data_IF_485407656489
#
_entry.id   IF_485407656489
#
_cell.length_a   1.000
_cell.length_b   1.000
_cell.length_c   1.000
_cell.angle_alpha   90.00
_cell.angle_beta   90.00
_cell.angle_gamma   90.00
#
_symmetry.space_group_name_H-M   'P 1'
#
loop_
_entity.id
_entity.type
_entity.pdbx_description
1 polymer ?
#
# COMPACT_ATOMS: atom_id res chain seq x y z
N UNK A 1 -19.15 26.45 13.40
CA UNK A 1 -19.99 26.04 12.46
C UNK A 1 -19.60 24.68 12.74
N UNK A 2 -20.34 23.07 12.20
CA UNK A 2 -20.00 22.29 12.80
C UNK A 2 -20.39 21.20 11.33
N UNK A 3 -19.45 20.34 11.06
CA UNK A 3 -20.09 19.35 10.13
C UNK A 3 -19.64 19.78 8.72
N UNK A 4 -18.65 18.56 8.36
CA UNK A 4 -18.69 17.40 7.84
C UNK A 4 -17.41 16.07 8.05
N UNK A 5 -17.59 15.60 9.25
CA UNK A 5 -17.02 14.08 9.38
C UNK A 5 -18.22 13.27 8.69
N UNK A 6 -17.22 12.56 7.63
CA UNK A 6 -17.79 11.82 6.31
C UNK A 6 -18.48 10.39 7.71
N UNK A 7 -19.78 9.65 7.51
CA UNK A 7 -19.93 8.98 8.69
C UNK A 7 -18.65 7.62 8.66
N UNK A 8 -18.53 7.16 6.90
CA UNK A 8 -18.39 5.90 6.98
C UNK A 8 -16.86 5.21 7.16
N UNK A 9 -16.34 6.71 7.32
CA UNK A 9 -14.76 6.37 7.86
C UNK A 9 -14.75 6.50 9.52
N UNK A 10 -15.17 7.37 9.51
CA UNK A 10 -15.26 7.17 11.78
C UNK A 10 -16.12 5.92 12.26
N UNK A 11 -16.80 6.00 11.79
CA UNK A 11 -18.08 5.11 12.68
C UNK A 11 -17.02 3.15 11.88
N UNK A 12 -16.54 3.22 11.01
CA UNK A 12 -15.59 2.04 10.88
C UNK A 12 -14.11 2.52 11.64
N UNK A 13 -13.71 2.94 11.78
CA UNK A 13 -12.45 3.33 12.70
C UNK A 13 -12.89 3.07 14.18
N UNK A 14 -14.01 3.08 14.71
CA UNK A 14 -14.31 2.74 15.82
C UNK A 14 -14.58 1.43 16.48
N UNK A 15 -15.21 0.77 15.45
CA UNK A 15 -15.48 -0.84 15.52
C UNK A 15 -14.40 -1.50 15.31
N UNK A 16 -13.49 -1.16 14.60
CA UNK A 16 -12.18 -2.36 14.37
C UNK A 16 -11.25 -1.88 15.44
N UNK A 17 -11.27 -0.67 16.06
CA UNK A 17 -10.80 -0.80 17.89
C UNK A 17 -11.24 -1.24 18.30
N UNK A 18 -12.53 -2.42 18.30
CA UNK A 18 -13.22 -3.06 19.15
C UNK A 18 -12.53 -4.28 18.97
N UNK A 19 -11.64 -4.89 17.97
CA UNK A 19 -10.98 -6.42 17.87
C UNK A 19 -9.84 -6.15 18.48
N UNK A 20 -8.93 -7.09 19.43
CA UNK A 20 -7.85 -7.15 19.30
C UNK A 20 -7.18 -7.52 17.74
N UNK A 21 -8.05 -9.10 17.53
CA UNK A 21 -7.24 -9.80 16.45
C UNK A 21 -8.31 -10.20 15.04
N UNK A 22 -8.07 -9.92 14.09
CA UNK A 22 -9.17 -10.78 13.00
C UNK A 22 -8.34 -11.73 11.90
N UNK A 23 -8.99 -12.96 11.39
CA UNK A 23 -8.54 -13.18 10.21
C UNK A 23 -7.84 -12.65 9.26
N UNK A 24 -8.82 -11.73 8.32
CA UNK A 24 -8.80 -10.87 7.43
C UNK A 24 -9.34 -9.66 7.98
N UNK A 25 -8.27 -8.15 7.18
CA UNK A 25 -8.96 -7.06 7.78
C UNK A 25 -8.85 -6.54 6.31
N UNK A 26 -10.03 -5.65 5.62
CA UNK A 26 -10.22 -5.47 4.44
C UNK A 26 -10.38 -3.55 4.82
N UNK A 27 -9.52 -2.82 4.38
CA UNK A 27 -9.57 -1.60 4.16
C UNK A 27 -9.89 -0.58 2.81
N UNK A 28 -11.03 -0.02 2.92
CA UNK A 28 -10.73 0.83 1.84
C UNK A 28 -10.55 2.07 2.13
N UNK A 29 -9.31 3.12 1.59
CA UNK A 29 -8.38 4.03 2.04
C UNK A 29 -9.11 5.36 1.44
N UNK A 30 -9.20 6.12 1.37
CA UNK A 30 -9.90 7.89 0.37
C UNK A 30 -10.15 8.92 1.40
N UNK A 31 -8.32 9.51 0.93
CA UNK A 31 -8.06 10.11 1.65
C UNK A 31 -8.64 11.68 0.80
N UNK A 32 -9.81 12.29 1.31
CA UNK A 32 -10.42 13.34 0.50
C UNK A 32 -9.43 14.60 0.75
N UNK A 33 -9.60 15.01 2.09
CA UNK A 33 -8.91 16.15 2.60
C UNK A 33 -7.28 16.92 2.20
N UNK A 34 -7.48 17.87 1.36
CA UNK A 34 -6.29 18.40 1.00
C UNK A 34 -4.84 18.34 1.86
N UNK A 35 -3.87 18.56 1.87
CA UNK A 35 -2.71 18.28 2.63
C UNK A 35 -2.69 17.76 3.49
N UNK A 36 -1.78 17.99 4.47
CA UNK A 36 -1.46 17.73 5.69
C UNK A 36 -2.37 17.14 6.70
N UNK A 37 -3.94 17.73 7.02
CA UNK A 37 -4.64 17.54 7.34
C UNK A 37 -5.56 16.19 7.12
N UNK A 38 -5.76 15.94 6.00
CA UNK A 38 -6.48 14.46 6.08
C UNK A 38 -5.50 13.25 6.00
N UNK A 39 -4.29 13.49 5.89
CA UNK A 39 -3.20 12.49 5.77
C UNK A 39 -3.08 12.13 7.18
N UNK A 40 -2.80 13.21 8.38
CA UNK A 40 -2.62 13.37 9.40
C UNK A 40 -4.23 12.42 10.19
N UNK A 41 -4.87 12.68 10.01
CA UNK A 41 -6.44 12.06 9.84
C UNK A 41 -6.17 10.46 9.95
N UNK A 42 -5.83 10.24 8.55
CA UNK A 42 -5.45 8.74 7.87
C UNK A 42 -4.70 8.23 9.03
N UNK A 43 -3.38 9.00 9.16
CA UNK A 43 -2.68 8.00 10.44
C UNK A 43 -3.06 8.17 11.69
N UNK A 44 -3.68 8.69 12.48
CA UNK A 44 -4.70 8.81 13.86
C UNK A 44 -5.89 7.59 13.70
N UNK A 45 -6.44 7.54 12.53
CA UNK A 45 -7.24 6.45 12.61
C UNK A 45 -6.94 5.15 12.25
N UNK A 46 -5.62 4.74 11.59
CA UNK A 46 -5.16 3.53 11.40
C UNK A 46 -3.91 3.42 12.25
N UNK A 47 -3.16 4.14 13.18
CA UNK A 47 -2.58 3.79 14.26
C UNK A 47 -2.82 2.88 15.50
N UNK A 48 -3.71 2.18 14.95
CA UNK A 48 -4.33 1.01 16.10
C UNK A 48 -5.04 -0.19 15.49
N UNK A 49 -4.51 -0.91 14.22
CA UNK A 49 -5.26 -1.48 13.72
C UNK A 49 -5.26 -3.09 14.31
N UNK A 50 -6.58 -3.49 14.63
CA UNK A 50 -6.56 -5.27 15.16
C UNK A 50 -4.99 -5.75 14.40
N UNK A 51 -4.80 -6.83 15.24
CA UNK A 51 -3.95 -8.04 14.17
C UNK A 51 -4.50 -9.06 13.82
N UNK A 52 -3.91 -8.77 12.30
CA UNK A 52 -4.69 -9.29 11.23
C UNK A 52 -3.50 -10.72 10.60
N UNK A 53 -4.38 -11.77 9.77
CA UNK A 53 -3.12 -12.59 9.31
C UNK A 53 -3.42 -11.90 7.40
N UNK A 54 -4.19 -11.69 7.01
CA UNK A 54 -4.72 -10.88 5.63
C UNK A 54 -4.76 -9.79 5.59
N UNK A 55 -4.04 -8.61 5.16
CA UNK A 55 -4.69 -7.75 5.53
C UNK A 55 -4.47 -7.28 3.63
N UNK A 56 -6.08 -6.37 3.33
CA UNK A 56 -6.06 -6.37 2.15
C UNK A 56 -6.74 -5.00 1.85
N UNK A 57 -5.62 -4.32 1.07
CA UNK A 57 -5.82 -2.43 0.66
C UNK A 57 -6.71 -1.96 -0.44
N UNK A 58 -7.82 -1.23 -0.73
CA UNK A 58 -7.80 -1.18 -1.93
C UNK A 58 -7.92 0.98 -1.82
N UNK A 59 -6.84 1.24 -2.52
CA UNK A 59 -6.42 2.34 -2.07
C UNK A 59 -7.14 3.58 -3.35
N UNK A 60 -7.58 4.46 -3.14
CA UNK A 60 -8.65 5.25 -3.57
C UNK A 60 -7.80 6.76 -3.96
N UNK A 61 -6.47 6.97 -3.12
CA UNK A 61 -5.91 8.28 -2.92
C UNK A 61 -5.08 8.45 -4.06
N UNK A 62 -4.99 9.82 -4.46
CA UNK A 62 -3.90 10.43 -5.25
C UNK A 62 -2.55 11.11 -4.41
N UNK A 63 -2.83 11.20 -3.21
CA UNK A 63 -1.93 11.67 -2.10
C UNK A 63 -0.58 11.23 -2.33
N UNK A 64 0.21 11.82 -2.74
CA UNK A 64 1.75 11.56 -2.31
C UNK A 64 2.15 11.20 -0.77
N UNK A 65 2.87 10.06 -0.87
CA UNK A 65 3.54 8.96 0.70
C UNK A 65 2.50 7.71 0.67
N UNK A 66 2.18 7.51 -0.85
CA UNK A 66 1.44 6.00 -0.78
C UNK A 66 2.67 4.76 -0.05
N UNK A 67 4.37 4.85 -0.77
CA UNK A 67 4.75 4.08 -0.16
C UNK A 67 5.03 3.83 1.68
N UNK A 68 4.63 5.82 2.05
CA UNK A 68 4.91 5.47 3.37
C UNK A 68 3.57 5.34 4.41
N UNK A 69 2.60 5.26 3.62
CA UNK A 69 1.08 5.13 4.21
C UNK A 69 0.97 3.45 3.79
N UNK A 70 1.26 2.76 3.17
CA UNK A 70 1.60 1.52 3.06
C UNK A 70 2.59 0.74 3.88
N UNK A 71 3.59 1.28 4.40
CA UNK A 71 4.31 1.22 5.59
C UNK A 71 4.02 1.22 6.75
N UNK A 72 2.96 2.69 7.08
CA UNK A 72 2.72 2.84 8.28
C UNK A 72 1.22 2.01 8.70
N UNK A 73 0.39 1.29 7.36
CA UNK A 73 -0.69 0.11 8.03
C UNK A 73 0.58 -0.93 7.96
N UNK A 74 1.23 -1.65 7.66
CA UNK A 74 1.90 -2.92 8.01
C UNK A 74 2.50 -2.97 9.03
N UNK A 75 2.97 -1.79 9.67
CA UNK A 75 3.58 -1.45 11.01
C UNK A 75 2.14 -1.15 11.93
N UNK A 76 1.37 -1.05 11.41
CA UNK A 76 -0.22 -1.13 12.68
C UNK A 76 -0.33 -2.64 12.53
N UNK A 77 -0.40 -3.33 11.67
CA UNK A 77 -0.60 -4.72 11.23
C UNK A 77 0.18 -5.76 10.93
N UNK A 78 1.80 -5.82 12.25
CA UNK A 78 2.97 -6.34 12.37
C UNK A 78 2.80 -8.26 12.03
N UNK A 79 1.50 -8.54 12.67
CA UNK A 79 1.28 -9.81 12.25
C UNK A 79 0.86 -10.48 10.88
N UNK A 80 0.88 -8.91 10.15
CA UNK A 80 0.60 -9.50 8.76
C UNK A 80 1.14 -10.82 8.02
N UNK A 81 0.79 -11.43 7.47
CA UNK A 81 1.23 -12.85 6.46
C UNK A 81 1.05 -12.24 5.21
N UNK A 82 -0.02 -11.96 4.72
CA UNK A 82 -0.22 -11.75 3.40
C UNK A 82 -1.03 -10.12 3.17
N UNK A 83 -0.40 -9.70 2.44
CA UNK A 83 -0.74 -8.20 2.12
C UNK A 83 -0.66 -8.06 0.51
N UNK A 84 -2.17 -7.54 0.64
CA UNK A 84 -2.48 -7.40 -0.90
C UNK A 84 -3.63 -6.26 -1.33
N UNK A 85 -2.86 -5.02 -2.09
CA UNK A 85 -3.36 -4.21 -2.28
C UNK A 85 -3.45 -3.55 -4.20
N UNK A 86 -4.50 -2.64 -4.21
CA UNK A 86 -5.13 -2.41 -5.22
C UNK A 86 -5.62 -1.09 -5.20
N UNK A 87 -4.38 -0.31 -6.34
CA UNK A 87 -4.39 0.89 -6.75
C UNK A 87 -5.60 0.88 -7.60
N UNK A 88 -6.06 1.88 -7.30
CA UNK A 88 -7.40 2.44 -8.20
C UNK A 88 -7.50 3.74 -8.87
N UNK A 89 -6.37 4.52 -8.88
CA UNK A 89 -6.46 5.50 -9.12
C UNK A 89 -5.34 6.11 -10.43
N UNK A 90 -4.80 5.20 -10.62
CA UNK A 90 -4.29 5.54 -11.77
C UNK A 90 -4.61 5.82 -13.32
N UNK A 91 -5.65 5.67 -13.05
CA UNK A 91 -6.72 5.49 -14.99
C UNK A 91 -6.83 7.05 -15.20
N UNK A 92 -6.67 8.42 -14.72
CA UNK A 92 -7.25 9.24 -15.09
C UNK A 92 -5.92 10.44 -14.64
N UNK A 93 -5.38 10.66 -15.97
CA UNK A 93 -3.87 11.25 -16.51
C UNK A 93 -4.63 13.37 -15.87
N UNK A 94 -5.22 13.12 -14.95
CA UNK A 94 -5.50 14.64 -14.30
C UNK A 94 -4.61 15.32 -12.52
N UNK A 95 -3.76 15.97 -13.41
CA UNK A 95 -3.10 16.77 -12.25
C UNK A 95 -2.58 16.33 -11.42
N UNK A 96 -1.71 15.99 -11.19
CA UNK A 96 -0.36 15.43 -10.37
C UNK A 96 -0.58 16.86 -8.94
N UNK A 97 -0.57 17.06 -8.24
CA UNK A 97 -0.89 18.29 -7.43
C UNK A 97 0.50 18.06 -6.94
N UNK A 98 1.51 19.39 -7.14
CA UNK A 98 2.99 19.78 -6.31
C UNK A 98 2.83 19.13 -5.19
N UNK A 99 4.12 18.21 -4.87
CA UNK A 99 4.08 17.90 -3.42
C UNK A 99 4.39 19.44 -2.59
N UNK A 100 3.53 19.67 -2.05
CA UNK A 100 4.30 20.57 -0.79
C UNK A 100 5.13 20.32 0.13
N UNK A 101 5.51 21.29 0.77
CA UNK A 101 6.85 21.30 1.92
C UNK A 101 5.89 20.85 3.18
N UNK A 102 4.27 21.10 3.39
CA UNK A 102 3.46 20.18 4.11
C UNK A 102 2.80 19.04 3.99
N UNK A 103 3.51 18.07 3.04
CA UNK A 103 2.95 16.96 2.54
C UNK A 103 3.75 15.99 3.35
N UNK A 104 2.68 14.85 3.52
CA UNK A 104 3.21 13.88 4.01
C UNK A 104 5.03 12.82 3.42
N UNK A 105 4.54 13.54 2.14
CA UNK A 105 6.26 13.08 1.14
C UNK A 105 7.19 12.98 2.00
N UNK A 106 7.28 14.64 3.10
CA UNK A 106 8.33 14.73 3.47
C UNK A 106 8.06 14.77 5.25
N UNK A 107 7.50 14.14 5.71
CA UNK A 107 7.21 13.99 7.04
C UNK A 107 8.59 12.91 7.75
N UNK A 108 8.96 13.22 8.66
CA UNK A 108 10.10 12.58 9.46
C UNK A 108 9.97 11.15 10.01
N UNK A 109 8.44 10.91 9.74
CA UNK A 109 8.24 9.20 10.30
C UNK A 109 8.66 8.35 9.15
N UNK A 110 8.80 8.56 7.94
CA UNK A 110 9.56 7.84 6.79
C UNK A 110 11.06 7.11 6.92
N UNK A 111 11.45 8.13 7.56
CA UNK A 111 12.93 7.97 8.59
C UNK A 111 12.78 7.27 9.63
N UNK A 112 11.83 6.97 10.09
CA UNK A 112 11.66 5.79 11.05
C UNK A 112 11.18 4.91 11.30
N UNK A 113 11.36 4.20 9.72
CA UNK A 113 10.64 3.13 8.85
C UNK A 113 12.10 1.91 9.48
N UNK A 114 13.12 2.82 9.53
CA UNK A 114 14.19 2.36 9.52
C UNK A 114 14.29 1.55 10.99
N UNK A 115 14.41 -0.18 10.58
CA UNK A 115 14.22 -1.05 11.60
C UNK A 115 12.85 -1.21 11.77
N UNK A 116 11.68 -1.34 11.23
CA UNK A 116 10.17 -1.81 10.49
C UNK A 116 10.79 -3.37 10.24
N UNK A 117 10.96 -4.43 10.90
CA UNK A 117 10.73 -5.64 10.42
C UNK A 117 9.78 -6.33 10.13
N UNK A 118 9.50 -6.64 9.04
CA UNK A 118 8.43 -7.33 8.59
C UNK A 118 8.39 -9.15 8.25
N UNK A 119 8.66 -9.67 9.87
CA UNK A 119 8.90 -10.87 10.26
C UNK A 119 7.81 -11.54 9.99
N UNK A 120 6.48 -11.60 9.75
CA UNK A 120 5.66 -12.59 9.69
C UNK A 120 4.80 -12.61 7.94
N UNK A 121 5.63 -11.21 7.03
CA UNK A 121 5.36 -11.59 5.51
C UNK A 121 5.57 -12.43 4.87
N UNK A 122 4.57 -13.24 4.67
CA UNK A 122 5.14 -14.47 3.42
C UNK A 122 4.57 -14.13 1.96
N UNK A 123 3.61 -13.23 1.77
CA UNK A 123 2.70 -12.91 0.28
C UNK A 123 2.71 -11.35 0.29
N UNK A 124 3.17 -10.47 -0.84
CA UNK A 124 2.58 -9.43 -1.21
C UNK A 124 2.02 -9.50 -2.74
N UNK A 125 0.93 -8.75 -2.91
CA UNK A 125 0.43 -8.62 -4.11
C UNK A 125 0.04 -7.24 -4.40
N UNK A 126 0.34 -6.59 -5.16
CA UNK A 126 0.41 -5.31 -5.59
C UNK A 126 -0.19 -5.56 -7.00
N UNK A 127 -1.84 -4.82 -7.05
CA UNK A 127 -2.28 -4.73 -8.59
C UNK A 127 -2.54 -2.99 -8.99
N UNK A 128 -2.75 -2.62 -9.98
CA UNK A 128 -2.81 -1.50 -10.50
C UNK A 128 -1.30 -1.17 -10.46
N UNK A 129 -0.23 -1.42 -10.52
CA UNK A 129 1.13 -1.15 -10.18
C UNK A 129 1.35 -0.56 -11.46
N UNK A 130 2.16 0.93 -10.82
CA UNK A 130 2.71 1.64 -11.96
C UNK A 130 4.20 1.57 -11.52
N UNK A 131 5.30 2.20 -12.92
CA UNK A 131 6.81 1.68 -12.57
C UNK A 131 7.20 3.55 -11.81
N UNK A 132 6.88 3.76 -10.40
CA UNK A 132 7.28 4.89 -10.13
C UNK A 132 8.10 4.77 -8.78
N UNK A 133 8.99 5.72 -9.02
CA UNK A 133 9.99 5.65 -7.53
C UNK A 133 9.71 5.47 -6.30
N UNK A 134 8.42 5.69 -5.88
CA UNK A 134 7.98 5.79 -4.56
C UNK A 134 7.32 3.87 -4.46
N UNK A 135 6.86 3.33 -5.82
CA UNK A 135 6.30 1.51 -5.98
C UNK A 135 7.42 1.28 -5.55
N UNK A 136 8.68 1.19 -6.72
CA UNK A 136 9.83 0.62 -6.51
C UNK A 136 11.24 0.70 -5.19
N UNK A 137 11.00 2.22 -4.78
CA UNK A 137 11.22 1.95 -3.00
C UNK A 137 10.34 1.18 -2.22
N UNK A 138 9.59 0.86 -2.20
CA UNK A 138 8.76 0.23 -1.44
C UNK A 138 8.59 -1.27 -1.58
N UNK A 139 8.90 -1.70 -3.08
CA UNK A 139 8.99 -3.32 -3.84
C UNK A 139 10.43 -3.55 -2.87
N UNK A 140 11.46 -2.74 -2.54
CA UNK A 140 12.81 -2.79 -2.16
C UNK A 140 12.58 -3.25 -1.00
N UNK A 141 11.95 -1.95 -0.05
CA UNK A 141 12.09 -1.84 1.35
C UNK A 141 11.25 -3.66 1.88
N UNK A 142 10.49 -4.07 1.38
CA UNK A 142 9.74 -5.81 1.26
C UNK A 142 10.67 -6.69 0.84
N UNK A 143 11.53 -6.33 0.26
CA UNK A 143 12.40 -7.30 -0.08
C UNK A 143 13.68 -7.50 0.60
N UNK A 144 13.94 -6.00 1.34
CA UNK A 144 14.80 -6.26 2.13
C UNK A 144 14.64 -6.86 3.75
N UNK A 145 12.91 -6.24 4.12
CA UNK A 145 12.93 -6.53 5.47
C UNK A 145 12.01 -7.49 5.68
N UNK A 146 11.55 -8.86 4.71
CA UNK A 146 10.33 -9.18 4.99
C UNK A 146 11.68 -10.83 4.76
N UNK A 147 12.07 -10.90 5.65
CA UNK A 147 12.81 -12.34 5.03
C UNK A 147 12.56 -13.19 5.03
N UNK A 148 11.44 -13.70 5.51
CA UNK A 148 10.52 -14.63 4.88
C UNK A 148 9.54 -14.84 4.35
N UNK A 149 9.57 -13.49 2.84
CA UNK A 149 8.48 -13.69 1.95
C UNK A 149 8.81 -14.46 0.88
N UNK A 150 8.22 -15.41 0.29
CA UNK A 150 8.15 -16.46 -0.27
C UNK A 150 7.32 -15.97 -1.90
N UNK A 151 6.28 -15.00 -1.62
CA UNK A 151 6.11 -14.57 -2.98
C UNK A 151 5.59 -12.85 -3.03
N UNK A 152 5.58 -12.47 -4.21
CA UNK A 152 5.96 -11.13 -4.65
C UNK A 152 4.83 -10.97 -5.97
N UNK A 153 3.76 -10.90 -6.21
CA UNK A 153 2.82 -10.76 -7.43
C UNK A 153 2.51 -9.22 -7.54
N UNK A 154 2.96 -9.16 -8.78
CA UNK A 154 2.17 -7.34 -9.56
C UNK A 154 2.01 -7.88 -10.92
N UNK A 155 0.36 -7.12 -10.47
CA UNK A 155 -0.57 -7.02 -11.89
C UNK A 155 -0.37 -5.42 -12.33
N UNK A 156 0.55 -4.96 -13.32
CA UNK A 156 0.75 -3.88 -13.88
C UNK A 156 -0.42 -3.14 -15.01
N UNK A 157 -0.46 -2.09 -15.02
CA UNK A 157 -1.76 -1.12 -15.60
C UNK A 157 -1.17 -1.61 -17.66
N UNK A 158 -2.01 -1.93 -18.50
CA UNK A 158 -1.84 -2.32 -19.75
C UNK A 158 -1.21 -0.90 -20.17
N UNK A 159 0.15 -1.11 -20.94
CA UNK A 159 0.84 0.45 -21.89
C UNK A 159 1.92 0.77 -21.03
N UNK A 160 2.26 0.19 -19.72
CA UNK A 160 3.73 0.69 -18.82
C UNK A 160 3.98 -0.81 -18.88
N UNK A 161 4.73 -1.46 -19.72
CA UNK A 161 5.25 -2.49 -19.60
C UNK A 161 6.90 -2.49 -20.47
N UNK A 162 7.59 -2.14 -20.06
CA UNK A 162 8.68 -2.60 -21.03
C UNK A 162 9.31 -3.45 -19.62
N UNK A 163 10.22 -4.54 -20.85
CA UNK A 163 10.92 -6.29 -19.94
C UNK A 163 11.92 -5.54 -18.82
N UNK A 164 12.48 -4.60 -19.08
CA UNK A 164 13.50 -3.84 -18.20
C UNK A 164 12.96 -2.95 -16.58
N UNK A 165 11.78 -2.76 -16.97
CA UNK A 165 10.73 -2.85 -15.28
C UNK A 165 11.01 -3.77 -14.73
N UNK A 166 10.27 -5.31 -15.40
CA UNK A 166 10.18 -5.95 -14.30
C UNK A 166 11.58 -7.21 -13.77
N UNK A 167 12.41 -7.19 -14.98
CA UNK A 167 13.97 -6.83 -14.93
C UNK A 167 14.74 -6.36 -13.30
N UNK A 168 14.27 -5.35 -13.29
CA UNK A 168 14.38 -4.03 -11.83
C UNK A 168 13.66 -5.11 -10.99
N UNK A 169 12.67 -5.03 -11.47
CA UNK A 169 11.94 -5.83 -9.91
C UNK A 169 12.14 -6.87 -9.56
N UNK A 170 12.52 -7.96 -10.26
CA UNK A 170 13.52 -9.20 -10.14
C UNK A 170 14.47 -9.10 -9.08
N UNK A 171 15.31 -8.07 -9.58
CA UNK A 171 17.17 -7.83 -9.17
C UNK A 171 16.41 -7.31 -7.98
N UNK A 172 15.36 -6.77 -7.68
CA UNK A 172 15.55 -5.95 -6.24
C UNK A 172 15.07 -7.43 -5.38
N UNK A 173 14.34 -8.33 -5.72
CA UNK A 173 13.75 -9.49 -4.86
C UNK A 173 15.11 -10.64 -4.39
N UNK A 174 14.76 -11.16 -3.40
CA UNK A 174 16.09 -12.51 -3.06
C UNK A 174 15.90 -13.65 -3.78
N UNK A 175 16.67 -14.12 -4.45
CA UNK A 175 16.30 -15.39 -5.40
C UNK A 175 15.05 -16.41 -5.02
N UNK A 176 14.82 -16.45 -4.05
CA UNK A 176 13.94 -17.30 -3.39
C UNK A 176 12.32 -17.17 -3.11
N UNK A 177 12.77 -15.66 -3.49
CA UNK A 177 11.08 -14.75 -3.84
C UNK A 177 10.71 -15.40 -5.01
N UNK A 178 9.47 -15.98 -4.86
CA UNK A 178 8.78 -15.98 -6.21
C UNK A 178 7.84 -14.82 -6.82
N UNK A 179 8.69 -13.99 -7.87
CA UNK A 179 8.03 -12.46 -8.67
C UNK A 179 7.57 -13.42 -9.85
N UNK A 180 5.84 -12.98 -9.81
CA UNK A 180 4.83 -13.26 -10.72
C UNK A 180 4.39 -11.93 -11.15
N UNK A 181 4.21 -11.49 -12.35
CA UNK A 181 3.49 -10.67 -13.53
C UNK A 181 2.20 -11.22 -13.88
N UNK A 182 0.79 -10.03 -13.73
CA UNK A 182 -0.06 -10.14 -14.28
C UNK A 182 -0.16 -8.73 -15.28
N UNK A 183 -1.22 -9.08 -16.26
CA UNK A 183 -2.07 -7.66 -16.76
C UNK A 183 -3.04 -7.35 -15.99
N UNK A 184 -3.63 -6.24 -15.18
CA UNK A 184 -4.22 -5.68 -15.00
C UNK A 184 -5.37 -5.83 -15.84
N UNK A 185 -6.79 -6.46 -15.89
CA UNK A 185 -7.59 -5.71 -17.37
C UNK A 185 -8.18 -5.23 -16.62
N UNK A 186 -9.30 -4.20 -17.98
CA UNK A 186 -10.02 -3.39 -17.47
C UNK A 186 -11.59 -3.85 -16.77
N UNK A 187 -11.28 -5.51 -16.60
CA UNK A 187 -12.66 -5.77 -16.35
C UNK A 187 -12.47 -6.87 -15.35
N UNK A 188 -11.40 -7.20 -14.45
CA UNK A 188 -11.66 -8.25 -13.41
C UNK A 188 -10.95 -9.89 -13.51
N UNK A 189 -10.56 -10.36 -14.85
CA UNK A 189 -9.84 -11.67 -14.53
C UNK A 189 -8.49 -11.46 -14.73
N UNK A 190 -7.60 -12.20 -13.57
CA UNK A 190 -5.88 -12.02 -13.83
C UNK A 190 -5.65 -12.89 -14.92
N UNK A 191 -5.04 -12.55 -16.07
CA UNK A 191 -4.27 -13.29 -17.23
C UNK A 191 -2.65 -13.36 -16.75
N UNK A 192 -2.17 -14.27 -16.38
CA UNK A 192 -0.94 -15.12 -16.10
C UNK A 192 0.27 -14.29 -17.47
N UNK A 193 1.08 -13.79 -17.27
CA UNK A 193 1.97 -13.61 -18.28
C UNK A 193 3.35 -14.33 -17.93
N UNK A 194 4.26 -15.28 -18.51
CA UNK A 194 5.45 -15.36 -17.94
C UNK A 194 6.58 -14.57 -18.44
#
# INVERSE_FOLDING_TARGET
>A
MAKSLDPVVVAASELIRRFDEVDELKLEIKIREQGSAGYKRFLDQTNKLPKCKTLRISWLSKHHGWAVAMLHLLRSCNGTRKFSLLSLNDWNLTLVQPCLLSCPCHMDEIYKIDGLALNSLEEVEISGFTYSHEKIEFVKFISCNATILKKLVISMIPGFQLIEERDVIRSLCHPNVKVEFYMFPNCGRQVLFD
#
